data_IF_718876724748
#
_entry.id   IF_718876724748
#
_cell.length_a   1.000
_cell.length_b   1.000
_cell.length_c   1.000
_cell.angle_alpha   90.00
_cell.angle_beta   90.00
_cell.angle_gamma   90.00
#
_symmetry.space_group_name_H-M   'P 1'
#
loop_
_entity.id
_entity.type
_entity.pdbx_description
1 polymer ?
#
# COMPACT_ATOMS: atom_id res chain seq x y z
N UNK A 1 -6.46 21.42 7.26
CA UNK A 1 -7.85 21.07 6.87
C UNK A 1 -8.23 19.51 6.20
N UNK A 2 -9.16 19.24 6.03
CA UNK A 2 -9.41 17.51 5.08
C UNK A 2 -10.14 18.31 4.26
N UNK A 3 -10.23 17.62 2.98
CA UNK A 3 -10.96 17.62 2.11
C UNK A 3 -12.23 16.22 2.38
N UNK A 4 -13.32 15.79 2.11
CA UNK A 4 -14.12 14.66 1.76
C UNK A 4 -14.87 14.67 0.44
N UNK A 5 -14.77 14.13 -0.47
CA UNK A 5 -15.57 14.04 -1.66
C UNK A 5 -16.46 13.06 -1.84
N UNK A 6 -17.95 12.64 -1.85
CA UNK A 6 -18.72 11.69 -1.75
C UNK A 6 -19.08 12.07 -2.74
N UNK A 7 -19.66 10.94 -3.66
CA UNK A 7 -20.11 10.64 -4.83
C UNK A 7 -21.31 10.24 -4.72
N UNK A 8 -22.77 10.35 -5.09
CA UNK A 8 -23.84 9.30 -4.69
C UNK A 8 -24.36 9.37 -5.81
N UNK A 9 -24.78 8.14 -6.14
CA UNK A 9 -26.05 7.46 -7.47
C UNK A 9 -27.28 6.72 -7.00
N UNK A 10 -28.53 7.02 -7.65
CA UNK A 10 -29.28 5.41 -7.26
C UNK A 10 -29.16 5.10 -8.13
N UNK A 11 -29.68 3.35 -7.38
CA UNK A 11 -29.08 2.13 -8.15
C UNK A 11 -30.60 1.43 -7.93
N UNK A 12 -31.43 0.76 -8.85
CA UNK A 12 -32.26 -0.10 -8.40
C UNK A 12 -31.78 -1.65 -8.87
N UNK A 13 -32.15 -2.25 -7.96
CA UNK A 13 -31.57 -3.60 -7.75
C UNK A 13 -33.03 -4.60 -8.12
N UNK A 14 -32.97 -5.43 -9.62
CA UNK A 14 -34.36 -6.04 -9.36
C UNK A 14 -34.69 -7.67 -8.44
N UNK A 15 -35.76 -7.85 -8.10
CA UNK A 15 -35.84 -9.00 -6.52
C UNK A 15 -34.60 -10.22 -7.65
N UNK A 16 -33.82 -11.09 -6.95
CA UNK A 16 -33.03 -11.90 -7.59
C UNK A 16 -32.33 -11.84 -8.77
N UNK A 17 -31.77 -10.29 -9.30
CA UNK A 17 -31.14 -10.63 -10.14
C UNK A 17 -29.63 -10.43 -9.38
N UNK A 18 -28.40 -10.76 -10.12
CA UNK A 18 -27.46 -10.27 -10.25
C UNK A 18 -26.77 -8.78 -10.65
N UNK A 19 -26.28 -7.96 -9.56
CA UNK A 19 -25.92 -6.56 -10.66
C UNK A 19 -24.44 -6.25 -10.32
N UNK A 20 -23.78 -6.53 -11.55
CA UNK A 20 -22.32 -5.72 -11.44
C UNK A 20 -22.29 -4.65 -11.35
N UNK A 21 -21.44 -4.08 -10.41
CA UNK A 21 -20.87 -2.49 -9.74
C UNK A 21 -19.19 -2.70 -10.27
N UNK A 22 -19.18 -1.64 -10.95
CA UNK A 22 -17.36 -1.26 -11.46
C UNK A 22 -17.36 0.39 -10.94
N UNK A 23 -16.10 0.06 -10.69
CA UNK A 23 -15.46 1.56 -10.00
C UNK A 23 -14.21 1.73 -10.94
N UNK A 24 -13.59 2.77 -11.42
CA UNK A 24 -12.56 3.24 -11.73
C UNK A 24 -12.33 4.73 -11.52
N UNK A 25 -11.20 5.37 -10.94
CA UNK A 25 -10.30 6.33 -10.89
C UNK A 25 -9.10 6.31 -10.40
N UNK A 26 -8.63 7.79 -10.21
CA UNK A 26 -6.94 7.64 -10.23
C UNK A 26 -7.50 8.26 -8.81
N UNK A 27 -6.72 7.64 -7.29
CA UNK A 27 -7.22 8.05 -6.17
C UNK A 27 -6.07 9.01 -5.96
N UNK A 28 -6.15 9.61 -4.85
CA UNK A 28 -5.09 10.86 -3.85
C UNK A 28 -3.79 9.49 -3.67
N UNK A 29 -2.81 10.02 -3.72
CA UNK A 29 -1.41 9.38 -3.44
C UNK A 29 -0.61 10.66 -2.59
N UNK A 30 -0.17 9.79 -1.37
CA UNK A 30 0.53 10.90 -0.50
C UNK A 30 1.82 10.28 -0.79
N UNK A 31 2.76 11.37 -0.77
CA UNK A 31 4.49 10.75 -0.66
C UNK A 31 5.56 11.50 0.04
N UNK A 32 6.45 11.23 0.05
CA UNK A 32 7.38 11.47 0.43
C UNK A 32 9.08 11.46 -0.37
N UNK A 33 10.06 12.63 -0.21
CA UNK A 33 10.98 12.45 -1.58
C UNK A 33 12.11 12.06 -0.71
N UNK A 34 12.34 10.86 0.06
CA UNK A 34 13.18 9.82 0.88
C UNK A 34 12.67 9.03 1.64
N UNK A 35 13.14 7.85 1.82
CA UNK A 35 13.20 7.14 3.07
C UNK A 35 13.22 7.48 4.37
N UNK A 36 11.95 7.48 5.26
CA UNK A 36 12.20 7.91 6.62
C UNK A 36 12.07 6.93 7.76
N UNK A 37 11.62 5.65 7.59
CA UNK A 37 11.27 4.74 8.02
C UNK A 37 12.86 3.91 8.85
N UNK A 38 14.03 4.37 8.26
CA UNK A 38 15.46 3.78 8.51
C UNK A 38 15.94 4.83 9.45
N UNK A 39 15.96 5.94 10.29
CA UNK A 39 16.14 6.74 11.15
C UNK A 39 15.99 6.14 12.34
N UNK A 40 17.02 6.09 13.03
CA UNK A 40 16.51 5.96 14.84
C UNK A 40 15.30 6.62 15.04
N UNK A 41 14.88 6.50 16.60
CA UNK A 41 13.94 7.12 17.03
C UNK A 41 14.56 8.82 17.13
N UNK A 42 13.88 9.86 17.08
CA UNK A 42 14.18 11.19 17.48
C UNK A 42 13.25 11.97 18.16
N UNK A 43 13.03 13.39 17.88
CA UNK A 43 12.07 13.94 18.85
C UNK A 43 10.49 14.35 18.54
N UNK A 44 10.70 13.78 17.08
CA UNK A 44 9.43 13.56 16.48
C UNK A 44 8.82 12.22 16.30
N UNK A 45 9.27 10.88 17.22
CA UNK A 45 8.70 9.56 16.79
C UNK A 45 9.46 8.83 16.78
N UNK A 46 9.23 7.48 16.66
CA UNK A 46 9.68 6.21 15.88
C UNK A 46 8.78 5.83 14.67
N UNK A 47 9.59 6.63 13.41
CA UNK A 47 9.46 5.96 12.22
C UNK A 47 9.29 4.38 11.87
N UNK A 48 10.14 4.00 12.17
CA UNK A 48 10.09 2.23 11.93
C UNK A 48 9.29 1.82 12.64
N UNK A 49 8.72 2.10 13.76
CA UNK A 49 7.68 1.43 14.66
C UNK A 49 6.23 1.80 13.65
N UNK A 50 5.85 2.70 13.58
CA UNK A 50 4.99 3.55 12.89
C UNK A 50 4.96 2.76 10.96
N UNK A 51 5.70 2.76 10.65
CA UNK A 51 5.69 2.45 9.49
C UNK A 51 5.15 0.29 9.50
N UNK A 52 5.77 0.03 10.66
CA UNK A 52 6.14 -1.67 10.05
C UNK A 52 4.37 -1.64 11.00
N UNK A 53 3.69 -1.22 11.81
CA UNK A 53 2.59 -0.91 12.01
C UNK A 53 1.39 -0.82 11.30
N UNK A 54 1.83 0.48 10.47
CA UNK A 54 0.89 0.78 9.23
C UNK A 54 0.64 0.11 7.52
N UNK A 55 1.92 -0.54 7.51
CA UNK A 55 2.51 -1.40 5.86
C UNK A 55 2.66 -2.15 5.93
N UNK A 56 3.40 -2.59 7.22
CA UNK A 56 3.69 -4.10 7.38
C UNK A 56 5.36 -4.44 6.70
N UNK A 57 5.98 -2.94 6.89
CA UNK A 57 7.92 -3.40 6.67
C UNK A 57 8.13 -4.01 7.31
N UNK A 58 8.41 -5.27 7.07
CA UNK A 58 9.07 -6.88 7.34
C UNK A 58 10.46 -6.73 7.28
N UNK A 59 11.32 -7.28 7.74
CA UNK A 59 12.63 -7.36 8.08
C UNK A 59 13.07 -7.39 6.85
N UNK A 60 12.80 -8.13 5.81
CA UNK A 60 13.17 -8.22 4.07
C UNK A 60 13.00 -7.42 3.29
N UNK A 61 12.35 -6.63 3.57
CA UNK A 61 11.93 -5.09 3.17
C UNK A 61 12.81 -4.37 3.58
N UNK A 62 13.04 -4.33 4.90
CA UNK A 62 13.93 -3.28 5.11
C UNK A 62 15.56 -3.59 5.05
N UNK A 63 15.80 -5.10 4.97
CA UNK A 63 16.77 -5.48 5.05
C UNK A 63 17.07 -5.07 2.97
N UNK A 64 16.32 -4.98 2.06
CA UNK A 64 16.16 -4.50 0.95
C UNK A 64 16.67 -2.86 0.56
N UNK A 65 15.87 -2.31 1.20
CA UNK A 65 16.74 -0.90 1.12
C UNK A 65 17.11 -0.68 1.95
N UNK A 66 18.06 -1.43 2.84
CA UNK A 66 19.37 -1.05 3.75
C UNK A 66 20.57 -1.39 2.79
N UNK A 67 20.58 -2.26 2.04
CA UNK A 67 21.47 -2.81 0.95
C UNK A 67 21.52 -1.93 0.14
N UNK A 68 20.74 -0.87 -0.52
CA UNK A 68 20.94 0.54 -1.53
C UNK A 68 21.52 1.46 -0.97
N UNK A 69 22.44 1.33 0.70
CA UNK A 69 23.10 2.45 0.80
C UNK A 69 24.12 2.24 0.85
N UNK A 70 24.66 3.74 0.49
CA UNK A 70 26.46 4.10 0.42
C UNK A 70 26.97 3.68 1.74
N UNK A 71 26.45 3.78 2.80
CA UNK A 71 27.17 3.76 4.08
C UNK A 71 25.90 3.15 5.03
N UNK A 72 26.24 2.36 6.09
CA UNK A 72 25.11 1.87 6.89
C UNK A 72 24.67 3.37 7.59
N UNK A 73 25.36 3.71 8.03
CA UNK A 73 24.60 5.56 8.46
C UNK A 73 23.60 6.82 7.69
N UNK A 74 23.80 6.45 6.26
CA UNK A 74 23.78 7.28 5.17
C UNK A 74 21.83 6.85 5.27
N UNK A 75 21.28 6.72 6.16
CA UNK A 75 19.74 6.51 5.97
C UNK A 75 18.73 7.27 4.77
N UNK A 76 18.85 8.46 4.92
CA UNK A 76 18.07 9.10 3.52
C UNK A 76 18.51 9.09 2.31
N UNK A 77 19.68 8.09 2.02
CA UNK A 77 20.78 7.91 1.05
C UNK A 77 19.62 6.68 0.15
N UNK A 78 19.20 5.87 0.30
CA UNK A 78 18.36 5.23 -0.33
C UNK A 78 17.71 5.76 -1.50
N UNK A 79 18.14 4.94 -2.54
CA UNK A 79 17.79 5.87 -3.94
C UNK A 79 15.92 5.25 -4.13
N UNK A 80 15.42 5.95 -3.36
CA UNK A 80 13.69 5.72 -3.23
C UNK A 80 13.22 7.26 -3.09
N UNK A 81 11.77 7.47 -3.53
CA UNK A 81 10.69 8.49 -2.95
C UNK A 81 9.89 7.45 -2.20
N UNK A 82 9.00 8.10 -1.45
CA UNK A 82 7.84 7.20 -1.15
C UNK A 82 6.54 7.50 -1.46
N UNK A 83 5.71 6.31 -1.99
CA UNK A 83 4.53 7.12 -2.39
C UNK A 83 3.70 5.78 -1.63
N UNK A 84 2.70 6.60 -1.28
CA UNK A 84 1.19 5.65 0.04
C UNK A 84 0.05 5.73 -0.84
N UNK A 85 -0.90 5.00 -0.73
CA UNK A 85 -2.09 4.85 -1.27
C UNK A 85 -2.80 4.09 0.10
N UNK A 86 -3.77 4.67 0.48
CA UNK A 86 -5.21 4.19 1.46
C UNK A 86 -6.56 3.91 0.69
N UNK A 87 -7.11 2.82 0.74
CA UNK A 87 -8.22 2.29 -0.08
C UNK A 87 -8.82 1.96 1.49
N UNK A 88 -10.02 2.49 2.27
CA UNK A 88 -11.07 1.90 2.73
C UNK A 88 -12.02 0.92 2.38
N UNK A 89 -11.73 -0.07 3.21
CA UNK A 89 -12.25 -1.72 2.34
C UNK A 89 -13.33 -2.07 3.69
N UNK A 90 -13.44 -1.49 4.98
CA UNK A 90 -14.23 -1.71 6.27
C UNK A 90 -15.05 -1.76 5.63
N UNK A 91 -15.92 -0.63 5.53
CA UNK A 91 -17.23 -0.40 4.56
C UNK A 91 -18.01 -1.51 4.23
N UNK A 92 -17.34 -2.60 3.44
CA UNK A 92 -17.33 -3.42 2.74
C UNK A 92 -18.07 -4.37 3.66
N UNK A 93 -17.96 -4.34 5.58
CA UNK A 93 -18.78 -5.14 5.86
C UNK A 93 -20.15 -4.52 6.11
N UNK A 94 -20.84 -3.12 5.59
CA UNK A 94 -21.94 -2.53 5.32
C UNK A 94 -22.99 -3.73 4.25
N UNK A 95 -22.22 -4.56 3.75
CA UNK A 95 -22.87 -5.31 2.75
C UNK A 95 -23.92 -6.70 3.88
N UNK A 96 -24.78 -7.61 3.12
CA UNK A 96 -25.05 -8.46 3.87
C UNK A 96 -24.21 -10.07 3.88
N UNK A 97 -23.77 -9.96 4.63
CA UNK A 97 -22.82 -11.01 5.18
C UNK A 97 -21.37 -10.89 4.36
N UNK A 98 -20.49 -12.55 3.95
CA UNK A 98 -19.02 -11.71 3.93
C UNK A 98 -18.60 -11.34 2.31
N UNK A 99 -17.75 -11.43 2.59
CA UNK A 99 -17.49 -11.19 0.67
C UNK A 99 -16.80 -12.67 0.29
N UNK A 100 -17.92 -13.47 -0.33
CA UNK A 100 -17.65 -14.69 -0.47
C UNK A 100 -15.96 -15.20 -1.44
N UNK A 101 -15.41 -13.94 -2.27
CA UNK A 101 -14.43 -14.28 -3.25
C UNK A 101 -14.28 -12.86 -3.75
N UNK A 102 -12.78 -12.45 -2.45
CA UNK A 102 -11.95 -11.65 -2.47
C UNK A 102 -10.98 -12.00 -3.21
N UNK A 103 -10.33 -10.58 -4.14
CA UNK A 103 -9.43 -10.79 -5.13
C UNK A 103 -8.82 -9.28 -5.26
N UNK A 104 -7.35 -9.16 -5.13
CA UNK A 104 -6.99 -8.08 -4.57
C UNK A 104 -5.36 -8.00 -5.40
N UNK A 105 -5.38 -6.98 -6.49
CA UNK A 105 -3.98 -7.48 -7.56
C UNK A 105 -3.62 -6.09 -7.30
N UNK A 106 -1.66 -5.64 -7.25
CA UNK A 106 -1.14 -4.46 -6.46
C UNK A 106 -0.38 -4.83 -7.92
N UNK A 107 0.22 -3.53 -8.47
CA UNK A 107 1.33 -3.49 -9.01
C UNK A 107 1.95 -2.56 -8.74
N UNK A 108 3.11 -2.69 -8.55
CA UNK A 108 3.87 -1.68 -7.82
C UNK A 108 4.54 -0.87 -9.30
N UNK A 109 4.06 -1.02 -10.26
CA UNK A 109 4.89 -0.28 -11.77
C UNK A 109 5.72 -0.32 -12.20
N UNK A 110 7.23 -0.59 -11.41
CA UNK A 110 8.54 -0.50 -12.30
C UNK A 110 9.43 -1.95 -11.03
N UNK A 111 9.91 -2.94 -12.09
CA UNK A 111 10.48 -3.75 -11.39
C UNK A 111 11.41 -3.50 -10.26
N UNK A 112 12.00 -2.41 -10.75
CA UNK A 112 12.96 -2.01 -8.98
C UNK A 112 12.36 -1.35 -7.87
N UNK A 113 11.01 -0.53 -8.40
CA UNK A 113 9.79 -0.61 -6.83
C UNK A 113 10.17 -1.61 -6.33
N UNK A 114 9.60 -0.91 -4.90
CA UNK A 114 9.46 -2.41 -3.55
C UNK A 114 8.30 -1.92 -2.83
N UNK A 115 7.16 -2.55 -2.51
CA UNK A 115 6.53 -2.60 -2.46
C UNK A 115 5.77 -3.44 -0.74
N UNK A 116 5.47 -2.65 -0.22
CA UNK A 116 4.88 -3.09 1.51
C UNK A 116 2.85 -3.16 1.69
N UNK A 117 2.19 -3.99 2.36
CA UNK A 117 1.67 -3.47 2.90
C UNK A 117 1.22 -5.03 3.92
N UNK A 118 -0.29 -4.78 4.92
CA UNK A 118 -0.46 -5.48 5.80
C UNK A 118 -1.40 -6.56 4.73
N UNK A 119 -1.03 -7.95 4.88
CA UNK A 119 -2.07 -8.50 4.45
C UNK A 119 -1.82 -10.36 5.27
N UNK A 120 -2.72 -10.44 5.73
CA UNK A 120 -2.44 -12.21 6.57
C UNK A 120 -2.67 -13.26 6.06
N UNK A 121 -2.94 -13.17 4.60
CA UNK A 121 -3.11 -14.58 4.18
C UNK A 121 -1.74 -14.38 2.86
N UNK A 122 -1.83 -15.52 1.72
CA UNK A 122 -0.74 -15.75 0.92
C UNK A 122 -0.78 -14.48 -0.02
N UNK A 123 0.35 -13.84 -0.66
CA UNK A 123 0.82 -13.09 -1.42
C UNK A 123 1.54 -13.86 -2.61
N UNK A 124 0.63 -13.63 -3.27
CA UNK A 124 1.26 -14.80 -4.97
C UNK A 124 1.84 -13.10 -5.74
N UNK A 125 3.17 -13.47 -6.11
CA UNK A 125 3.71 -12.62 -7.31
C UNK A 125 3.43 -13.42 -8.80
N UNK A 126 2.23 -12.74 -9.50
CA UNK A 126 2.41 -13.13 -10.43
C UNK A 126 2.53 -12.23 -11.91
N UNK A 127 3.55 -11.46 -12.02
CA UNK A 127 3.80 -10.73 -12.84
C UNK A 127 5.75 -10.10 -12.25
N UNK A 128 6.38 -9.33 -13.14
CA UNK A 128 7.14 -8.56 -12.58
C UNK A 128 7.31 -8.05 -11.83
N UNK A 129 6.13 -7.00 -11.71
CA UNK A 129 5.60 -5.71 -10.32
C UNK A 129 3.96 -6.42 -9.92
N UNK A 130 3.78 -7.44 -10.06
CA UNK A 130 2.10 -7.37 -10.18
C UNK A 130 2.05 -8.32 -9.25
N UNK A 131 1.41 -8.58 -7.43
CA UNK A 131 0.84 -9.74 -6.71
C UNK A 131 -0.43 -9.50 -6.77
N UNK A 132 -1.13 -10.49 -6.33
CA UNK A 132 -2.29 -11.10 -6.50
C UNK A 132 -2.56 -11.80 -4.70
N UNK A 133 -3.27 -11.22 -3.89
CA UNK A 133 -4.49 -11.77 -3.26
C UNK A 133 -5.42 -12.51 -3.40
N UNK A 134 -6.10 -13.36 -2.33
CA UNK A 134 -7.04 -14.12 -2.36
C UNK A 134 -7.48 -14.47 -1.02
N UNK A 135 -8.79 -14.51 -0.74
CA UNK A 135 -9.30 -14.85 0.56
C UNK A 135 -10.89 -15.29 -0.19
N UNK A 136 -11.36 -16.21 0.80
CA UNK A 136 -12.90 -16.53 0.88
C UNK A 136 -14.09 -16.29 1.92
N UNK A 137 -15.06 -15.96 1.45
CA UNK A 137 -15.77 -16.07 2.85
C UNK A 137 -15.15 -14.62 4.07
N UNK A 138 -14.78 -13.33 3.60
CA UNK A 138 -13.98 -12.81 3.94
C UNK A 138 -14.51 -11.20 4.30
N UNK A 139 -13.90 -10.91 5.71
CA UNK A 139 -14.84 -9.79 5.99
C UNK A 139 -13.48 -8.74 6.60
N UNK A 140 -13.74 -7.66 5.60
CA UNK A 140 -12.83 -6.70 6.13
C UNK A 140 -12.21 -6.14 7.15
N UNK A 141 -11.38 -5.87 7.91
CA UNK A 141 -11.28 -5.61 8.97
C UNK A 141 -11.65 -4.47 9.37
N UNK A 142 -12.12 -3.92 10.59
CA UNK A 142 -12.78 -2.58 11.20
C UNK A 142 -11.74 -1.88 11.51
N UNK A 143 -10.80 -2.32 12.10
CA UNK A 143 -9.63 -1.44 12.87
C UNK A 143 -8.42 -1.15 11.78
N UNK A 144 -8.26 -1.55 10.69
CA UNK A 144 -7.50 -1.32 9.86
C UNK A 144 -8.05 -1.45 8.62
N UNK A 145 -7.71 -0.02 7.85
CA UNK A 145 -8.12 0.12 6.61
C UNK A 145 -6.81 -0.45 5.59
N UNK A 146 -7.04 -0.37 4.43
CA UNK A 146 -5.93 -0.99 3.29
C UNK A 146 -4.52 0.05 3.05
N UNK A 147 -3.93 -0.27 3.61
CA UNK A 147 -2.97 1.03 3.37
C UNK A 147 -1.58 0.32 2.49
N UNK A 148 -0.84 0.85 1.70
CA UNK A 148 0.24 0.65 0.46
C UNK A 148 1.42 1.35 0.32
N UNK A 149 2.14 1.38 1.06
CA UNK A 149 3.77 1.79 0.67
C UNK A 149 4.63 1.28 -0.19
N UNK A 150 4.76 1.98 -1.19
CA UNK A 150 5.31 1.72 -2.66
C UNK A 150 6.71 2.85 -2.60
N UNK A 151 8.09 2.16 -2.54
CA UNK A 151 9.28 2.44 -2.48
C UNK A 151 9.63 2.68 -4.29
N UNK A 152 9.34 3.84 -4.78
CA UNK A 152 9.54 4.05 -6.10
C UNK A 152 10.92 4.09 -6.63
N UNK A 153 12.15 3.65 -6.94
CA UNK A 153 13.39 3.48 -7.52
C UNK A 153 13.39 4.42 -7.96
N UNK A 154 14.14 5.54 -8.15
CA UNK A 154 14.85 6.15 -8.72
C UNK A 154 16.32 6.07 -8.86
N UNK A 155 16.86 6.15 -10.29
CA UNK A 155 18.18 6.16 -10.59
C UNK A 155 19.36 7.48 -10.09
N UNK A 156 19.87 7.53 -9.30
CA UNK A 156 20.65 8.74 -8.79
C UNK A 156 21.21 9.22 -10.28
N UNK A 157 21.17 10.27 -10.89
CA UNK A 157 22.23 11.16 -11.75
C UNK A 157 23.54 10.85 -11.04
N UNK A 158 24.30 10.55 -11.77
CA UNK A 158 25.62 10.50 -11.05
C UNK A 158 26.02 11.64 -10.86
N UNK A 159 25.85 12.78 -10.08
CA UNK A 159 26.31 14.30 -9.97
C UNK A 159 27.55 14.21 -10.98
N UNK A 160 28.06 14.31 -11.79
CA UNK A 160 28.95 14.47 -12.46
C UNK A 160 29.83 15.67 -12.12
N UNK A 161 31.29 15.81 -12.12
CA UNK A 161 32.41 16.22 -12.49
C UNK A 161 32.77 16.73 -10.74
#
# INVERSE_FOLDING_TARGET
WTLRSTYSWEAHFEPNEIVDVEHSYKPSVGGTVAVTFLTPPDEYGDRASEYKAKYCTDKSFIDSVKKTLPSPEEYYSAPYTESWISYIWSTGNNWAGPIEKFTLTIDKGEPKNLVSFCWDGEVKKIGPTTFKMEAKDWFPPWNHEFEILILNHYDREESGG
#
